data_IF_879109008618
#
_entry.id   IF_879109008618
#
_cell.length_a   1.000
_cell.length_b   1.000
_cell.length_c   1.000
_cell.angle_alpha   90.00
_cell.angle_beta   90.00
_cell.angle_gamma   90.00
#
_symmetry.space_group_name_H-M   'P 1'
#
loop_
_entity.id
_entity.type
_entity.pdbx_description
1 polymer ?
#
# COMPACT_ATOMS: atom_id res chain seq x y z
N UNK A 1 -14.66 -39.50 -57.23
CA UNK A 1 -14.97 -39.10 -55.74
C UNK A 1 -13.56 -38.44 -55.36
N UNK A 2 -13.59 -37.01 -54.99
CA UNK A 2 -12.52 -36.58 -54.46
C UNK A 2 -13.33 -35.75 -52.65
N UNK A 3 -12.34 -36.45 -51.72
CA UNK A 3 -12.77 -35.96 -50.67
C UNK A 3 -12.35 -34.70 -50.06
N UNK A 4 -12.79 -33.40 -50.29
CA UNK A 4 -12.39 -32.31 -49.62
C UNK A 4 -12.02 -32.13 -48.31
N UNK A 5 -10.71 -32.28 -47.48
CA UNK A 5 -10.54 -32.06 -46.01
C UNK A 5 -10.73 -30.73 -46.25
N UNK A 6 -11.16 -29.96 -45.45
CA UNK A 6 -11.45 -28.62 -44.69
C UNK A 6 -10.82 -28.60 -43.81
N UNK A 7 -9.54 -27.95 -43.29
CA UNK A 7 -8.47 -27.92 -42.13
C UNK A 7 -9.47 -26.13 -41.48
N UNK A 8 -9.91 -26.63 -40.64
CA UNK A 8 -10.60 -25.71 -39.60
C UNK A 8 -8.91 -25.28 -38.43
N UNK A 9 -8.78 -23.71 -38.75
CA UNK A 9 -8.10 -22.94 -37.90
C UNK A 9 -8.60 -22.40 -36.64
N UNK A 10 -8.73 -22.90 -35.56
CA UNK A 10 -9.26 -22.51 -34.41
C UNK A 10 -8.11 -21.29 -33.94
N UNK A 11 -8.07 -20.18 -34.26
CA UNK A 11 -6.91 -18.96 -33.72
C UNK A 11 -7.75 -18.86 -32.07
N UNK A 12 -6.42 -19.43 -31.18
CA UNK A 12 -6.27 -19.02 -29.84
C UNK A 12 -6.00 -17.86 -29.38
N UNK A 13 -7.02 -16.34 -29.58
CA UNK A 13 -6.78 -15.19 -28.98
C UNK A 13 -6.12 -15.47 -27.45
N UNK A 14 -5.43 -15.45 -27.45
CA UNK A 14 -4.31 -15.55 -25.98
C UNK A 14 -5.09 -13.83 -25.37
N UNK A 15 -5.75 -13.63 -24.67
CA UNK A 15 -5.75 -12.69 -23.72
C UNK A 15 -4.51 -12.52 -23.26
N UNK A 16 -3.98 -11.18 -23.72
CA UNK A 16 -2.84 -10.60 -22.88
C UNK A 16 -3.29 -10.21 -21.25
N UNK A 17 -2.92 -10.56 -20.45
CA UNK A 17 -2.95 -9.60 -18.87
C UNK A 17 -2.38 -8.91 -18.90
N UNK A 18 -3.06 -7.48 -19.32
CA UNK A 18 -2.23 -6.28 -18.68
C UNK A 18 -2.09 -6.53 -17.17
N UNK A 19 -0.93 -5.78 -17.21
CA UNK A 19 -0.27 -6.11 -15.46
C UNK A 19 -0.99 -5.05 -14.82
N UNK A 20 -1.80 -4.73 -13.84
CA UNK A 20 -2.51 -3.73 -13.46
C UNK A 20 -1.21 -2.91 -12.72
N UNK A 21 -1.54 -1.47 -13.15
CA UNK A 21 -0.31 -0.87 -12.25
C UNK A 21 -1.15 -0.16 -11.22
N UNK A 22 -0.78 -0.46 -10.25
CA UNK A 22 -0.85 0.19 -8.67
C UNK A 22 0.33 1.42 -8.08
N UNK A 23 0.11 2.81 -8.17
CA UNK A 23 0.95 3.71 -7.17
C UNK A 23 0.10 4.09 -6.12
N UNK A 24 0.94 4.44 -5.32
CA UNK A 24 0.54 5.41 -4.09
C UNK A 24 1.29 6.47 -3.78
N UNK A 25 0.49 7.65 -3.38
CA UNK A 25 1.57 8.81 -3.12
C UNK A 25 1.19 9.02 -1.80
N UNK A 26 1.96 9.15 -0.59
CA UNK A 26 2.10 9.42 0.71
C UNK A 26 2.44 11.12 1.00
N UNK A 27 1.45 11.78 1.18
CA UNK A 27 1.86 13.16 1.48
C UNK A 27 2.27 13.03 3.04
N UNK A 28 3.73 13.84 3.26
CA UNK A 28 4.24 14.31 4.94
C UNK A 28 3.94 15.26 5.02
N UNK A 29 3.25 16.02 5.65
CA UNK A 29 3.10 17.76 5.97
C UNK A 29 4.37 18.16 6.34
N UNK A 30 4.69 19.14 6.08
CA UNK A 30 5.50 20.38 6.56
C UNK A 30 4.78 21.03 8.24
N UNK A 31 5.37 20.37 8.91
CA UNK A 31 4.34 20.70 10.64
C UNK A 31 5.37 21.72 11.32
N UNK A 32 5.31 23.01 11.51
CA UNK A 32 5.47 23.96 12.68
C UNK A 32 5.67 23.48 14.25
N UNK A 33 6.28 22.67 14.45
CA UNK A 33 6.66 22.21 16.11
C UNK A 33 7.76 22.44 16.58
N UNK A 34 7.73 22.68 17.79
CA UNK A 34 8.95 22.77 18.99
C UNK A 34 9.86 21.79 18.19
N UNK A 35 9.86 21.02 18.01
CA UNK A 35 10.87 19.63 17.76
C UNK A 35 10.06 18.38 17.05
N UNK A 36 10.92 18.03 15.83
CA UNK A 36 9.96 17.15 14.60
C UNK A 36 10.92 16.68 14.31
N UNK A 37 10.00 15.25 14.69
CA UNK A 37 10.61 13.90 14.05
C UNK A 37 9.73 13.32 13.38
N UNK A 38 10.38 12.95 11.79
CA UNK A 38 9.78 12.22 10.80
C UNK A 38 8.81 11.01 11.11
N UNK A 39 7.55 10.76 10.75
CA UNK A 39 6.53 9.95 10.94
C UNK A 39 6.86 8.65 10.81
N UNK A 40 6.88 7.63 11.80
CA UNK A 40 6.16 6.15 11.10
C UNK A 40 5.51 6.13 10.31
N UNK A 41 5.27 4.83 9.39
CA UNK A 41 4.47 5.49 8.36
C UNK A 41 4.07 3.36 8.16
N UNK A 42 2.68 3.05 7.98
CA UNK A 42 2.09 1.44 8.01
C UNK A 42 1.55 1.82 6.40
N UNK A 43 1.37 1.05 5.83
CA UNK A 43 0.63 1.01 4.63
C UNK A 43 0.38 -0.24 4.22
N UNK A 44 -1.10 -0.90 4.06
CA UNK A 44 -1.65 -1.90 4.13
C UNK A 44 -3.06 -1.90 3.24
N UNK A 45 -3.51 -3.23 2.98
CA UNK A 45 -5.17 -3.39 2.71
C UNK A 45 -5.83 -3.52 3.98
N UNK A 46 -7.28 -3.34 3.74
CA UNK A 46 -8.42 -4.42 4.32
C UNK A 46 -9.80 -4.22 3.83
N UNK A 47 -10.39 -4.68 4.41
CA UNK A 47 -11.39 -5.30 3.53
C UNK A 47 -12.46 -4.27 4.16
N UNK A 48 -13.70 -4.07 3.62
CA UNK A 48 -14.74 -3.00 4.28
C UNK A 48 -15.35 -3.43 5.74
N UNK A 49 -14.87 -4.48 6.49
CA UNK A 49 -15.33 -5.02 7.10
C UNK A 49 -14.32 -4.46 8.48
N UNK A 50 -13.33 -4.23 7.78
CA UNK A 50 -11.73 -4.12 8.16
C UNK A 50 -10.65 -4.87 8.58
N UNK A 51 -11.44 -5.96 8.33
CA UNK A 51 -10.87 -7.33 8.25
C UNK A 51 -9.10 -7.35 7.80
N UNK A 52 -7.92 -7.28 7.77
CA UNK A 52 -6.24 -7.18 7.17
C UNK A 52 -6.45 -8.33 5.93
N UNK A 53 -5.78 -7.74 4.86
CA UNK A 53 -5.40 -8.37 3.94
C UNK A 53 -4.36 -8.49 3.78
N UNK A 54 -3.67 -7.72 3.58
CA UNK A 54 -2.07 -7.33 3.31
C UNK A 54 -1.26 -6.37 3.65
N UNK A 55 0.25 -6.21 3.97
CA UNK A 55 1.17 -5.28 4.35
C UNK A 55 1.54 -4.76 2.67
N UNK A 56 1.86 -3.48 2.51
CA UNK A 56 2.39 -3.08 1.07
C UNK A 56 3.50 -2.30 1.62
N UNK A 57 3.97 -1.40 2.54
CA UNK A 57 5.21 -0.83 3.11
C UNK A 57 5.11 -0.41 4.80
N UNK A 58 6.29 -0.60 5.16
CA UNK A 58 6.30 0.07 6.85
C UNK A 58 7.59 1.08 6.73
N UNK A 59 7.38 2.79 6.51
CA UNK A 59 8.52 3.51 6.97
C UNK A 59 8.70 3.56 8.35
N UNK A 60 9.95 3.28 8.82
CA UNK A 60 10.48 3.35 10.15
C UNK A 60 11.88 3.59 10.63
N UNK A 61 12.79 4.00 11.53
CA UNK A 61 13.95 3.88 11.69
C UNK A 61 14.83 2.46 11.59
N UNK A 62 14.64 1.90 10.76
CA UNK A 62 15.37 0.30 11.03
C UNK A 62 16.79 0.41 10.47
N UNK A 63 17.41 1.15 10.66
CA UNK A 63 18.76 1.60 10.65
C UNK A 63 19.17 1.58 12.22
N UNK A 64 18.26 1.61 13.04
CA UNK A 64 19.34 2.22 14.06
C UNK A 64 19.94 1.11 15.14
N UNK A 65 20.83 1.36 15.47
CA UNK A 65 21.64 0.14 16.32
C UNK A 65 20.63 -0.51 17.30
N UNK A 66 20.92 -1.97 17.02
CA UNK A 66 20.41 -2.70 18.06
C UNK A 66 18.88 -3.11 18.01
N UNK A 67 17.98 -2.40 16.33
CA UNK A 67 17.12 -2.23 16.15
C UNK A 67 15.92 -1.71 16.64
N UNK A 68 16.68 -0.91 17.61
CA UNK A 68 15.98 0.06 18.38
C UNK A 68 14.68 0.66 18.13
N UNK A 69 14.85 0.87 16.31
CA UNK A 69 13.49 1.65 16.03
C UNK A 69 12.06 0.13 15.84
N UNK A 70 12.25 -0.39 16.15
CA UNK A 70 11.11 -1.55 16.50
C UNK A 70 10.31 -1.07 17.58
N UNK A 71 10.72 -1.00 18.28
CA UNK A 71 10.39 -0.23 19.90
C UNK A 71 9.38 0.31 19.79
N UNK A 72 9.33 1.58 18.65
CA UNK A 72 8.63 2.38 18.60
C UNK A 72 7.16 2.46 17.39
N UNK A 73 7.14 1.30 16.93
CA UNK A 73 6.37 0.29 15.98
C UNK A 73 4.80 0.26 16.37
N UNK A 74 4.62 0.44 17.23
CA UNK A 74 3.70 -0.08 18.35
C UNK A 74 3.10 1.27 18.74
N UNK A 75 3.77 2.51 17.98
CA UNK A 75 2.60 3.68 17.97
C UNK A 75 1.81 3.74 16.54
N UNK A 76 1.79 3.23 15.72
CA UNK A 76 1.22 2.96 14.43
C UNK A 76 0.21 1.83 15.12
N UNK A 77 -0.53 1.79 15.28
CA UNK A 77 -1.47 1.16 16.87
C UNK A 77 -2.13 0.57 15.97
N UNK A 78 -3.14 0.98 14.98
CA UNK A 78 -3.95 0.36 14.13
C UNK A 78 -3.36 -1.13 13.84
N UNK A 79 -2.21 -0.72 12.95
CA UNK A 79 -1.65 -1.25 11.74
C UNK A 79 -0.80 -2.52 13.18
N UNK A 80 0.11 -2.30 14.36
CA UNK A 80 0.89 -3.21 15.21
C UNK A 80 -0.20 -4.05 15.32
N UNK A 81 -1.50 -4.08 15.83
CA UNK A 81 -2.64 -4.90 16.42
C UNK A 81 -3.27 -5.69 15.35
N UNK A 82 -2.90 -5.06 13.79
CA UNK A 82 -3.53 -5.95 12.74
C UNK A 82 -2.23 -7.15 12.47
N UNK A 83 -1.39 -6.60 12.35
CA UNK A 83 0.36 -7.53 11.55
C UNK A 83 1.28 -6.92 12.08
N UNK A 84 1.76 -6.28 12.69
CA UNK A 84 2.80 -6.06 12.96
C UNK A 84 3.59 -6.36 14.14
N UNK A 85 3.26 -6.58 15.02
CA UNK A 85 3.26 -7.28 16.70
C UNK A 85 4.03 -8.88 15.99
N UNK A 86 3.11 -9.58 14.89
CA UNK A 86 3.71 -10.72 14.53
C UNK A 86 4.41 -11.01 13.79
N UNK A 87 5.22 -9.99 13.31
CA UNK A 87 6.30 -9.64 12.19
C UNK A 87 7.84 -9.67 12.60
N UNK A 88 8.55 -10.17 12.67
CA UNK A 88 10.21 -9.97 12.64
C UNK A 88 10.74 -8.87 11.82
N UNK A 89 10.60 -7.55 12.52
CA UNK A 89 11.11 -6.67 11.68
C UNK A 89 12.85 -6.55 11.87
N UNK A 90 13.03 -6.28 10.55
CA UNK A 90 13.21 -5.50 9.37
C UNK A 90 12.48 -6.76 8.29
N UNK A 91 11.30 -6.64 7.44
CA UNK A 91 10.77 -7.43 6.52
C UNK A 91 11.35 -6.81 5.32
N UNK A 92 11.88 -7.66 4.67
CA UNK A 92 12.40 -7.56 3.52
C UNK A 92 10.81 -6.85 2.35
N UNK A 93 11.29 -5.70 1.34
CA UNK A 93 10.26 -5.33 0.57
C UNK A 93 9.11 -4.91 1.60
N UNK A 94 9.15 -5.09 2.78
CA UNK A 94 8.07 -4.38 3.25
C UNK A 94 9.23 -3.02 3.87
N UNK A 95 9.73 -3.45 4.66
CA UNK A 95 10.39 -1.98 5.75
C UNK A 95 11.59 -0.94 4.76
N UNK A 96 11.45 0.23 5.06
CA UNK A 96 11.76 1.30 4.67
C UNK A 96 12.48 2.33 5.34
N UNK A 97 12.88 3.11 5.20
CA UNK A 97 13.23 4.32 5.70
C UNK A 97 12.32 5.27 6.00
N UNK A 98 11.76 6.31 7.36
CA UNK A 98 11.58 7.66 7.33
C UNK A 98 11.23 8.19 7.02
N UNK A 99 10.81 8.97 6.22
CA UNK A 99 10.64 9.92 4.96
C UNK A 99 10.09 11.56 5.43
N UNK A 100 11.13 12.06 4.94
CA UNK A 100 10.93 13.84 4.96
C UNK A 100 9.42 14.45 4.66
N UNK A 101 9.43 15.55 4.96
CA UNK A 101 7.80 16.14 4.51
C UNK A 101 8.23 16.72 3.12
N UNK A 102 7.11 16.26 2.27
CA UNK A 102 6.98 15.64 0.82
C UNK A 102 6.11 14.63 0.06
N UNK A 103 5.76 14.67 -1.03
CA UNK A 103 5.18 13.59 -1.38
C UNK A 103 5.98 12.61 -1.86
N UNK A 104 5.41 11.35 -1.54
CA UNK A 104 6.69 10.14 -2.13
C UNK A 104 5.82 9.33 -2.16
N UNK A 105 6.19 8.80 -3.60
CA UNK A 105 5.30 7.54 -4.50
C UNK A 105 6.15 6.09 -4.15
N UNK A 106 5.14 5.32 -3.43
CA UNK A 106 5.38 3.63 -4.22
C UNK A 106 4.88 3.14 -4.71
N UNK A 107 5.68 2.23 -5.77
CA UNK A 107 4.98 1.34 -6.80
C UNK A 107 4.85 0.15 -6.09
N UNK A 108 3.27 -0.48 -6.18
CA UNK A 108 2.99 -1.66 -5.86
C UNK A 108 2.61 -2.66 -6.46
N UNK A 109 3.56 -3.91 -6.98
CA UNK A 109 3.95 -4.74 -7.44
C UNK A 109 2.60 -5.63 -7.47
N UNK A 110 1.79 -5.94 -8.63
CA UNK A 110 0.70 -6.82 -8.79
C UNK A 110 1.14 -7.92 -8.73
N UNK A 111 2.42 -8.77 -8.67
CA UNK A 111 3.05 -9.70 -9.12
C UNK A 111 3.26 -10.43 -7.61
N UNK A 112 3.01 -10.12 -6.28
CA UNK A 112 3.07 -10.55 -4.99
C UNK A 112 2.16 -9.83 -4.27
N UNK A 113 2.29 -10.46 -3.23
CA UNK A 113 1.65 -10.35 -2.36
C UNK A 113 1.37 -8.38 -2.03
N UNK A 114 0.36 -7.86 -1.47
CA UNK A 114 -0.76 -8.60 -1.08
C UNK A 114 -1.81 -8.42 -2.39
N UNK A 115 -1.37 -7.70 -3.44
CA UNK A 115 -2.55 -7.40 -4.25
C UNK A 115 -2.20 -9.13 -5.88
N UNK A 116 -0.89 -10.19 -6.00
CA UNK A 116 -1.23 -11.11 -6.17
C UNK A 116 -2.31 -11.86 -5.74
N UNK A 117 -3.07 -12.25 -6.98
CA UNK A 117 -4.22 -13.17 -6.53
C UNK A 117 -5.09 -12.75 -5.75
N UNK A 118 -5.39 -11.76 -5.57
CA UNK A 118 -6.47 -10.65 -4.68
C UNK A 118 -7.70 -11.22 -5.53
N UNK A 119 -8.86 -11.89 -4.63
CA UNK A 119 -10.21 -11.92 -5.05
C UNK A 119 -11.05 -10.60 -5.61
N UNK A 120 -11.53 -10.32 -6.31
CA UNK A 120 -12.35 -9.32 -6.65
C UNK A 120 -13.26 -9.39 -5.50
N UNK A 121 -13.57 -8.03 -5.61
CA UNK A 121 -14.23 -6.99 -4.24
C UNK A 121 -13.93 -5.45 -4.14
N UNK A 122 -14.57 -5.39 -3.49
CA UNK A 122 -14.16 -3.64 -2.33
C UNK A 122 -13.06 -3.96 -1.52
N UNK A 123 -12.04 -2.94 -1.52
CA UNK A 123 -10.97 -2.65 -0.41
C UNK A 123 -10.92 -1.27 -0.24
N UNK A 124 -10.41 -1.42 1.48
CA UNK A 124 -9.39 -0.27 1.66
C UNK A 124 -7.69 -0.01 2.09
N UNK A 125 -7.36 0.90 1.15
CA UNK A 125 -5.70 1.54 0.95
C UNK A 125 -6.18 2.09 2.44
N UNK A 126 -5.35 1.68 3.12
CA UNK A 126 -4.89 2.31 4.52
C UNK A 126 -3.62 2.37 4.78
N UNK A 127 -3.46 3.97 5.52
CA UNK A 127 -2.24 4.72 5.56
C UNK A 127 -2.48 5.28 7.10
N UNK A 128 -1.32 4.68 8.10
CA UNK A 128 -1.30 4.98 9.15
C UNK A 128 -0.31 5.50 9.60
N UNK A 129 0.17 6.70 9.82
CA UNK A 129 1.33 7.17 10.78
C UNK A 129 0.69 7.85 11.96
N UNK A 130 2.16 7.51 12.65
CA UNK A 130 2.51 8.31 14.22
C UNK A 130 3.56 8.76 13.96
N UNK A 131 4.19 9.98 14.77
CA UNK A 131 5.13 10.60 14.78
C UNK A 131 5.17 10.96 16.52
N UNK A 132 6.66 10.82 16.96
CA UNK A 132 7.37 10.63 18.15
C UNK A 132 7.10 12.26 18.75
N UNK A 133 6.75 12.67 19.53
CA UNK A 133 6.04 13.69 20.39
C UNK A 133 4.92 14.65 19.68
N UNK A 134 4.09 13.66 19.01
CA UNK A 134 3.66 14.36 18.11
C UNK A 134 2.05 13.21 18.46
N UNK A 135 1.11 13.68 16.54
CA UNK A 135 -0.30 13.21 16.82
C UNK A 135 0.22 11.14 16.46
N UNK A 136 -1.28 10.95 15.65
CA UNK A 136 -1.21 9.25 15.18
C UNK A 136 -2.63 9.93 13.79
N UNK A 137 -2.21 9.68 12.86
CA UNK A 137 -3.60 9.97 12.06
C UNK A 137 -3.51 8.49 11.25
N UNK A 138 -4.72 8.09 10.66
CA UNK A 138 -5.57 7.67 9.96
C UNK A 138 -6.15 7.83 9.01
N UNK A 139 -5.63 7.26 7.86
CA UNK A 139 -6.81 7.40 6.27
C UNK A 139 -6.90 6.01 5.75
N UNK A 140 -8.17 6.27 5.00
CA UNK A 140 -8.89 4.93 4.23
C UNK A 140 -9.21 5.74 2.60
N UNK A 141 -8.72 4.72 1.86
CA UNK A 141 -9.21 4.97 0.42
C UNK A 141 -10.14 3.82 -0.45
N UNK A 142 -11.22 3.78 -0.08
CA UNK A 142 -12.22 2.63 -0.63
C UNK A 142 -11.65 2.36 -2.08
N UNK A 143 -11.18 1.40 -2.76
CA UNK A 143 -11.44 1.15 -4.84
C UNK A 143 -11.88 0.03 -4.44
N UNK A 144 -12.20 -0.67 -5.43
CA UNK A 144 -12.59 -1.91 -6.24
C UNK A 144 -11.27 -2.50 -7.09
N UNK A 145 -11.23 -3.99 -7.15
CA UNK A 145 -10.36 -4.82 -7.16
C UNK A 145 -11.04 -5.96 -8.37
N UNK A 146 -10.94 -6.52 -9.56
CA UNK A 146 -9.56 -5.60 -10.07
C UNK A 146 -10.07 -4.21 -10.64
N UNK A 147 -8.81 -3.83 -11.62
CA UNK A 147 -9.23 -2.43 -11.68
C UNK A 147 -9.49 -2.56 -13.15
N UNK A 148 -10.88 -1.90 -13.67
CA UNK A 148 -11.60 -1.68 -14.84
C UNK A 148 -11.23 -0.96 -15.59
N UNK A 149 -10.92 0.01 -15.05
CA UNK A 149 -10.74 1.61 -15.80
C UNK A 149 -9.73 2.51 -14.82
N UNK A 150 -8.90 3.58 -15.60
CA UNK A 150 -7.78 4.23 -14.87
C UNK A 150 -8.39 5.39 -13.51
N UNK A 151 -8.08 5.15 -12.72
CA UNK A 151 -8.34 5.93 -11.80
C UNK A 151 -7.77 6.42 -10.50
N UNK A 152 -7.79 7.50 -10.45
CA UNK A 152 -6.88 8.28 -9.01
C UNK A 152 -7.92 8.61 -8.42
N UNK A 153 -7.85 8.24 -7.47
CA UNK A 153 -8.88 8.04 -6.04
C UNK A 153 -7.44 9.19 -4.74
N UNK A 154 -8.34 10.27 -3.98
CA UNK A 154 -7.59 11.10 -3.13
C UNK A 154 -8.66 11.12 -1.83
N UNK A 155 -7.55 11.47 -0.71
CA UNK A 155 -7.77 11.60 0.89
C UNK A 155 -7.35 12.71 1.31
N UNK A 156 -7.91 13.86 1.82
CA UNK A 156 -6.72 14.54 2.16
C UNK A 156 -6.61 14.32 3.72
N UNK A 157 -5.56 14.16 4.35
CA UNK A 157 -5.39 14.43 5.89
C UNK A 157 -5.50 15.58 6.60
N UNK A 158 -5.37 15.92 7.94
CA UNK A 158 -5.18 17.13 8.46
C UNK A 158 -4.22 17.04 9.88
N UNK A 159 -3.22 16.58 9.99
CA UNK A 159 -2.18 16.18 11.37
C UNK A 159 -0.72 15.95 10.63
N UNK A 160 -0.98 14.59 10.71
CA UNK A 160 0.15 13.63 10.37
C UNK A 160 0.62 13.65 8.83
N UNK A 161 -0.42 13.23 8.09
CA UNK A 161 -0.61 12.89 6.42
C UNK A 161 -1.13 14.16 6.03
N UNK A 162 -0.31 14.48 4.65
CA UNK A 162 -0.97 15.42 3.69
C UNK A 162 -2.13 14.62 2.95
N UNK A 163 -1.52 14.65 1.68
CA UNK A 163 -2.52 14.04 1.24
C UNK A 163 -2.05 12.94 0.47
N UNK A 164 -2.96 11.96 0.63
CA UNK A 164 -2.92 10.51 0.22
C UNK A 164 -3.66 9.90 -1.48
N UNK A 165 -2.68 9.66 -2.72
CA UNK A 165 -3.50 9.14 -3.83
C UNK A 165 -3.21 7.83 -4.18
N UNK A 166 -4.25 7.28 -4.85
CA UNK A 166 -4.41 5.89 -4.66
C UNK A 166 -4.40 6.17 -6.41
N UNK A 167 -3.53 5.90 -7.55
CA UNK A 167 -3.52 5.38 -9.10
C UNK A 167 -3.34 3.76 -8.91
N UNK A 168 -4.51 3.43 -9.96
CA UNK A 168 -5.24 2.55 -10.50
C UNK A 168 -5.03 2.31 -12.15
N UNK A 169 -4.60 2.00 -12.57
CA UNK A 169 -4.58 1.25 -14.21
C UNK A 169 -4.92 -0.27 -14.58
N UNK A 170 -5.72 -0.56 -15.26
CA UNK A 170 -5.74 -2.12 -15.39
C UNK A 170 -4.64 -2.79 -16.63
#
# INVERSE_FOLDING_TARGET
>A
MRVGLSLTLSGAFAAQAFAADVAVMVGIPRLSVAEYHKPYVAIWLERPDQSFVGNIAVWYDFKLKDNEGTKWLKDVRQWWRRSGRELNMPVDGLSSATRAPGDHWITVSTDRAPLQGLPQGEYHLVIEAAREVGGREILRIPFQWPVRSAENLKVQGGHELATIELQLKP
#
